data_IF_311645637919
#
_entry.id   IF_311645637919
#
_cell.length_a   1.000
_cell.length_b   1.000
_cell.length_c   1.000
_cell.angle_alpha   90.00
_cell.angle_beta   90.00
_cell.angle_gamma   90.00
#
_symmetry.space_group_name_H-M   'P 1'
#
loop_
_entity.id
_entity.type
_entity.pdbx_description
1 polymer ?
#
# COMPACT_ATOMS: atom_id res chain seq x y z
N UNK A 1 31.50 22.90 38.85
CA UNK A 1 31.72 23.06 37.47
C UNK A 1 31.02 21.90 37.03
N UNK A 2 29.51 22.07 36.57
CA UNK A 2 28.63 20.62 35.70
C UNK A 2 29.37 20.15 34.57
N UNK A 3 29.35 18.95 34.59
CA UNK A 3 29.16 18.33 33.52
C UNK A 3 28.26 18.32 32.36
N UNK A 4 28.87 19.11 31.08
CA UNK A 4 27.98 19.57 30.26
C UNK A 4 27.36 18.38 28.95
N UNK A 5 26.79 17.83 29.29
CA UNK A 5 25.79 17.37 28.46
C UNK A 5 26.30 16.27 27.46
N UNK A 6 25.85 14.83 28.08
CA UNK A 6 26.83 13.91 26.45
C UNK A 6 25.51 13.75 25.43
N UNK A 7 25.61 13.79 24.54
CA UNK A 7 25.33 14.17 22.90
C UNK A 7 24.10 12.96 22.75
N UNK A 8 22.75 13.97 22.90
CA UNK A 8 21.60 12.84 22.47
C UNK A 8 21.16 12.78 21.31
N UNK A 9 21.65 13.18 20.22
CA UNK A 9 21.76 13.26 19.18
C UNK A 9 21.79 11.78 18.31
N UNK A 10 21.04 11.11 19.11
CA UNK A 10 21.11 9.49 18.09
C UNK A 10 20.11 9.10 17.58
N UNK A 11 18.95 10.15 17.63
CA UNK A 11 17.57 10.13 17.06
C UNK A 11 17.38 10.73 15.79
N UNK A 12 18.57 11.27 15.46
CA UNK A 12 18.18 11.92 13.99
C UNK A 12 17.78 10.79 13.13
N UNK A 13 16.26 11.01 12.30
CA UNK A 13 15.86 10.95 11.13
C UNK A 13 16.03 9.65 10.68
N UNK A 14 15.51 8.67 11.10
CA UNK A 14 15.43 7.32 9.94
C UNK A 14 13.94 7.31 9.66
N UNK A 15 13.26 8.46 9.31
CA UNK A 15 12.53 8.64 8.58
C UNK A 15 13.02 8.95 6.91
N UNK A 16 13.14 8.10 5.97
CA UNK A 16 13.52 8.35 4.60
C UNK A 16 12.15 8.70 3.95
N UNK A 17 11.94 9.85 3.57
CA UNK A 17 11.25 10.35 2.87
C UNK A 17 11.07 9.56 1.47
N UNK A 18 11.91 8.99 0.79
CA UNK A 18 12.52 8.15 -0.62
C UNK A 18 11.63 6.92 -0.43
N UNK A 19 10.71 6.65 0.43
CA UNK A 19 10.00 5.24 0.02
C UNK A 19 9.41 4.50 -1.10
N UNK A 20 10.08 4.18 -2.02
CA UNK A 20 9.59 3.84 -3.69
C UNK A 20 8.66 3.34 -3.56
N UNK A 21 7.46 3.34 -4.18
CA UNK A 21 6.52 2.39 -4.21
C UNK A 21 7.10 0.79 -4.61
N UNK A 22 8.21 0.57 -4.93
CA UNK A 22 8.50 -0.52 -4.91
C UNK A 22 9.31 -1.34 -3.38
N UNK A 23 9.92 0.31 -2.65
CA UNK A 23 10.07 -0.36 -1.33
C UNK A 23 8.78 -0.72 -0.36
N UNK A 24 7.95 0.10 -0.60
CA UNK A 24 6.57 -0.05 0.39
C UNK A 24 6.06 -1.61 -0.39
N UNK A 25 6.24 -2.35 -1.48
CA UNK A 25 5.84 -3.52 -2.29
C UNK A 25 6.79 -4.16 -1.19
N UNK A 26 7.82 -4.72 -1.30
CA UNK A 26 8.80 -5.61 -0.84
C UNK A 26 8.43 -5.40 0.85
N UNK A 27 8.49 -4.78 1.40
CA UNK A 27 7.98 -4.52 2.82
C UNK A 27 6.34 -5.31 3.35
N UNK A 28 5.40 -5.04 2.44
CA UNK A 28 4.97 -5.60 2.21
C UNK A 28 4.81 -7.44 2.19
N UNK A 29 5.69 -7.51 0.93
CA UNK A 29 5.53 -9.00 0.67
C UNK A 29 6.19 -9.76 1.77
N UNK A 30 7.38 -8.92 2.43
CA UNK A 30 7.95 -9.48 3.73
C UNK A 30 6.86 -9.44 4.73
N UNK A 31 5.91 -8.61 5.08
CA UNK A 31 4.99 -8.70 6.74
C UNK A 31 3.99 -9.56 6.17
N UNK A 32 3.85 -9.96 4.99
CA UNK A 32 2.79 -11.32 4.69
C UNK A 32 3.53 -12.23 4.59
N UNK A 33 4.85 -12.78 4.50
CA UNK A 33 5.36 -13.98 4.19
C UNK A 33 5.49 -13.89 2.55
N UNK A 34 5.07 -13.44 1.77
CA UNK A 34 4.82 -13.29 0.45
C UNK A 34 6.62 -13.46 -0.43
N UNK A 35 6.65 -14.54 -1.38
CA UNK A 35 8.24 -14.86 -1.37
C UNK A 35 8.77 -13.62 -2.71
N UNK A 36 9.56 -13.32 -2.75
CA UNK A 36 10.02 -11.74 -3.18
C UNK A 36 10.94 -12.37 -4.82
N UNK A 37 10.86 -13.37 -4.75
CA UNK A 37 11.33 -14.03 -6.42
C UNK A 37 10.02 -14.39 -7.02
N UNK A 38 9.00 -14.21 -6.54
CA UNK A 38 7.45 -14.07 -7.38
C UNK A 38 8.17 -12.88 -8.53
N UNK A 39 7.13 -13.25 -9.46
CA UNK A 39 7.44 -12.56 -11.20
C UNK A 39 5.87 -11.04 -10.56
N UNK A 40 6.29 -9.67 -10.65
CA UNK A 40 6.45 -8.51 -10.33
C UNK A 40 5.72 -7.78 -11.65
N UNK A 41 4.31 -7.56 -11.71
CA UNK A 41 4.24 -6.78 -13.03
C UNK A 41 3.09 -5.57 -12.62
N UNK A 42 3.78 -4.34 -13.30
CA UNK A 42 3.57 -3.15 -12.59
C UNK A 42 2.25 -2.48 -14.23
N UNK A 43 1.27 -2.12 -14.20
CA UNK A 43 -0.18 -1.80 -14.82
C UNK A 43 -0.32 -0.26 -14.01
N UNK A 44 -0.52 0.43 -15.19
CA UNK A 44 -1.54 1.71 -14.73
C UNK A 44 -3.08 1.29 -15.37
N UNK A 45 -3.44 1.41 -13.56
CA UNK A 45 -5.12 1.75 -13.97
C UNK A 45 -5.83 3.09 -13.68
N UNK A 46 -6.74 3.35 -14.47
CA UNK A 46 -7.09 4.97 -14.25
C UNK A 46 -5.87 5.68 -14.26
N UNK A 47 -4.90 5.35 -14.57
CA UNK A 47 -3.65 6.25 -14.32
C UNK A 47 -2.86 6.25 -13.60
N UNK A 48 -3.32 5.19 -12.61
CA UNK A 48 -2.56 4.69 -11.29
C UNK A 48 -1.59 4.00 -11.70
N UNK A 49 -0.41 3.62 -10.83
CA UNK A 49 0.36 2.62 -10.74
C UNK A 49 -0.31 1.58 -9.81
N UNK A 50 -0.47 0.56 -10.55
CA UNK A 50 -0.64 -1.20 -9.89
C UNK A 50 0.39 -1.85 -9.78
N UNK A 51 0.99 -2.15 -8.72
CA UNK A 51 1.48 -3.42 -9.04
C UNK A 51 0.44 -4.98 -8.67
N UNK A 52 1.02 -6.15 -9.30
CA UNK A 52 0.46 -7.56 -9.47
C UNK A 52 1.90 -8.19 -8.83
N UNK A 53 1.85 -9.22 -8.24
CA UNK A 53 2.82 -9.86 -7.75
C UNK A 53 2.22 -11.66 -7.88
N UNK A 54 2.73 -12.05 -8.66
CA UNK A 54 2.15 -13.34 -9.01
C UNK A 54 0.62 -13.25 -9.42
N UNK A 55 0.65 -12.57 -10.47
CA UNK A 55 -1.08 -12.53 -10.99
C UNK A 55 -2.05 -11.59 -10.11
N UNK A 56 -2.25 -12.42 -9.20
CA UNK A 56 -3.54 -12.06 -8.05
C UNK A 56 -2.86 -12.08 -6.98
N UNK A 57 -1.94 -12.61 -6.44
CA UNK A 57 -1.65 -13.50 -4.86
C UNK A 57 -1.70 -12.01 -4.12
N UNK A 58 -1.07 -10.82 -4.55
CA UNK A 58 -0.77 -9.22 -3.88
C UNK A 58 -0.94 -8.36 -5.18
N UNK A 59 -2.09 -7.40 -4.73
CA UNK A 59 -2.54 -6.42 -5.80
C UNK A 59 -1.78 -5.08 -4.67
N UNK A 60 -0.85 -4.38 -5.20
CA UNK A 60 -1.09 -3.01 -4.71
C UNK A 60 -0.61 -1.89 -5.26
N UNK A 61 -1.51 -0.81 -4.60
CA UNK A 61 -1.37 0.33 -5.30
C UNK A 61 -0.91 1.63 -3.79
N UNK A 62 0.16 2.33 -4.53
CA UNK A 62 0.93 3.16 -3.24
C UNK A 62 1.25 4.53 -3.85
N UNK A 63 -0.06 4.76 -4.77
CA UNK A 63 -0.08 5.98 -5.28
C UNK A 63 -0.59 6.97 -3.81
N UNK A 64 0.09 8.26 -4.27
CA UNK A 64 -0.30 9.24 -2.82
C UNK A 64 -0.53 10.73 -3.23
N UNK A 65 -1.22 10.89 -4.64
CA UNK A 65 -1.63 12.28 -5.38
C UNK A 65 -2.94 12.14 -4.48
N UNK A 66 -3.66 11.32 -3.94
CA UNK A 66 -5.07 11.61 -3.67
C UNK A 66 -6.06 11.02 -4.71
N UNK A 67 -5.76 10.11 -5.50
CA UNK A 67 -6.69 10.26 -6.46
C UNK A 67 -7.13 8.52 -6.53
N UNK A 68 -6.95 7.97 -5.36
CA UNK A 68 -8.06 6.85 -5.05
C UNK A 68 -9.47 6.97 -4.48
N UNK A 69 -10.40 6.49 -5.66
CA UNK A 69 -11.70 7.21 -5.56
C UNK A 69 -12.35 5.29 -5.72
N UNK A 70 -13.63 5.19 -5.07
CA UNK A 70 -14.72 4.40 -5.16
C UNK A 70 -14.10 3.60 -6.42
N UNK A 71 -14.52 4.53 -7.72
CA UNK A 71 -14.42 4.09 -8.90
C UNK A 71 -13.37 2.73 -9.19
N UNK A 72 -12.07 3.46 -8.64
CA UNK A 72 -11.00 2.52 -8.79
C UNK A 72 -10.91 1.60 -7.69
N UNK A 73 -11.66 1.54 -6.84
CA UNK A 73 -11.15 0.55 -5.75
C UNK A 73 -12.44 -0.84 -6.27
N UNK A 74 -13.25 -0.08 -6.82
CA UNK A 74 -14.73 -1.28 -7.25
C UNK A 74 -13.93 -2.03 -8.26
N UNK A 75 -13.04 -0.71 -9.82
CA UNK A 75 -12.11 -1.93 -10.71
C UNK A 75 -11.27 -3.11 -10.47
N UNK A 76 -10.15 -2.76 -8.78
CA UNK A 76 -9.64 -3.61 -8.22
C UNK A 76 -10.27 -4.55 -7.60
N UNK A 77 -11.74 -4.78 -7.45
CA UNK A 77 -12.50 -5.33 -6.32
C UNK A 77 -12.91 -6.45 -7.17
N UNK A 78 -13.37 -6.13 -8.95
CA UNK A 78 -13.58 -7.04 -9.47
C UNK A 78 -12.09 -7.88 -10.54
N UNK A 79 -11.48 -7.63 -10.34
CA UNK A 79 -9.90 -8.19 -10.07
C UNK A 79 -9.97 -9.76 -8.97
N UNK A 80 -10.71 -9.52 -8.31
CA UNK A 80 -10.79 -10.43 -7.15
C UNK A 80 -9.60 -11.20 -6.98
N UNK A 81 -8.09 -9.72 -6.38
CA UNK A 81 -7.09 -10.55 -5.83
C UNK A 81 -7.55 -11.21 -4.66
N UNK A 82 -6.35 -12.22 -4.09
CA UNK A 82 -5.95 -12.60 -2.99
C UNK A 82 -6.16 -11.60 -1.72
N UNK A 83 -5.22 -10.31 -2.19
CA UNK A 83 -4.56 -9.61 -0.69
C UNK A 83 -4.52 -8.35 -1.37
N UNK A 84 -4.79 -7.11 -1.16
CA UNK A 84 -4.53 -6.18 -1.80
C UNK A 84 -4.31 -5.24 -0.74
N UNK A 85 -3.54 -4.23 -1.25
CA UNK A 85 -2.49 -3.11 -0.43
C UNK A 85 -2.98 -1.54 -0.91
N UNK A 86 -3.41 -0.76 -0.33
CA UNK A 86 -3.34 0.92 -0.71
C UNK A 86 -2.69 1.81 0.69
N UNK A 87 -1.77 2.60 0.18
CA UNK A 87 -1.45 3.99 0.55
C UNK A 87 -2.54 4.81 1.29
N UNK A 88 -2.78 4.87 2.18
CA UNK A 88 -3.37 5.69 3.12
C UNK A 88 -3.47 7.40 2.45
N UNK A 89 -2.58 7.69 2.05
CA UNK A 89 -2.50 9.28 1.62
C UNK A 89 -3.02 9.38 0.01
N UNK A 90 -3.20 8.15 -0.13
CA UNK A 90 -3.66 7.84 -1.63
C UNK A 90 -5.41 8.30 -1.68
N UNK A 91 -5.94 8.33 -0.86
CA UNK A 91 -7.30 7.53 -0.38
C UNK A 91 -7.54 9.33 -1.11
N UNK A 92 -8.60 9.71 -2.24
CA UNK A 92 -9.27 10.49 -2.29
C UNK A 92 -10.02 11.88 -0.95
N UNK A 93 -10.81 10.81 -0.29
CA UNK A 93 -11.01 11.40 1.43
C UNK A 93 -11.29 9.97 2.48
N UNK A 94 -11.70 10.44 3.37
CA UNK A 94 -11.94 9.59 4.65
C UNK A 94 -12.84 8.55 4.21
N UNK A 95 -14.05 9.07 3.57
CA UNK A 95 -15.33 8.08 3.26
C UNK A 95 -14.63 6.82 2.16
N UNK A 96 -13.96 7.41 1.25
CA UNK A 96 -13.50 6.02 0.13
C UNK A 96 -12.51 5.37 1.13
N UNK A 97 -11.69 5.61 2.23
CA UNK A 97 -11.13 4.44 3.01
C UNK A 97 -11.76 3.95 4.04
N UNK A 98 -12.88 4.61 4.81
CA UNK A 98 -13.47 3.79 5.71
C UNK A 98 -14.23 2.52 4.65
N UNK A 99 -14.81 3.22 3.51
CA UNK A 99 -15.85 1.72 2.39
C UNK A 99 -14.88 1.17 1.69
N UNK A 100 -13.55 1.21 1.97
CA UNK A 100 -12.99 0.24 1.11
C UNK A 100 -12.94 -1.20 1.32
N UNK A 101 -13.02 -1.32 2.87
CA UNK A 101 -13.23 -2.79 3.37
C UNK A 101 -14.68 -3.29 2.65
N UNK A 102 -15.95 -2.51 2.55
CA UNK A 102 -17.19 -2.81 2.75
C UNK A 102 -17.33 -3.21 1.23
N UNK A 103 -16.62 -2.07 0.27
CA UNK A 103 -16.52 -2.62 -1.29
C UNK A 103 -15.95 -4.04 -2.03
N UNK A 104 -14.72 -4.42 -1.27
CA UNK A 104 -14.40 -5.48 -1.20
C UNK A 104 -14.93 -6.82 -0.70
N UNK A 105 -16.00 -6.86 0.18
CA UNK A 105 -16.75 -7.55 1.40
C UNK A 105 -17.87 -7.62 0.16
N UNK A 106 -18.67 -6.89 -0.60
CA UNK A 106 -18.98 -7.47 -1.60
C UNK A 106 -19.04 -7.48 -2.50
N UNK A 107 -17.85 -7.28 -3.05
CA UNK A 107 -17.46 -7.67 -4.90
C UNK A 107 -16.67 -8.68 -4.76
N UNK A 108 -15.78 -9.11 -3.91
CA UNK A 108 -14.51 -10.14 -3.06
C UNK A 108 -14.22 -10.28 -1.81
N UNK A 109 -15.60 -10.71 -1.72
CA UNK A 109 -15.32 -11.34 -0.46
C UNK A 109 -13.91 -12.00 0.40
N UNK A 110 -13.35 -12.59 -0.59
CA UNK A 110 -12.34 -13.66 0.00
C UNK A 110 -10.93 -12.51 0.00
N UNK A 111 -10.97 -11.44 -0.65
CA UNK A 111 -9.70 -10.76 -0.22
C UNK A 111 -9.69 -9.89 0.84
N UNK A 112 -8.17 -9.55 1.28
CA UNK A 112 -7.79 -9.50 2.29
C UNK A 112 -7.10 -8.10 2.01
N UNK A 113 -7.53 -7.13 2.65
CA UNK A 113 -7.31 -5.43 2.35
C UNK A 113 -6.83 -4.95 3.37
N UNK A 114 -5.29 -4.12 3.41
CA UNK A 114 -4.46 -3.67 4.02
C UNK A 114 -4.53 -1.78 3.66
N UNK A 115 -3.99 -1.30 4.31
CA UNK A 115 -4.01 0.25 4.08
C UNK A 115 -3.09 0.98 5.32
N UNK A 116 -1.73 1.22 4.18
CA UNK A 116 -0.54 1.47 5.13
C UNK A 116 -0.10 3.20 4.87
#
# INVERSE_FOLDING_TARGET
MCWKKANLDLFVDNIKPDRTPEDLLFQVMLDWGVDLALPIAKQSIQGKDVFFVDGNVLTACFDASGSIDETFVKELAKLQPLRVVFRDAGFKNSAVKINVEQIFKLMSPVTEVKCI
#
